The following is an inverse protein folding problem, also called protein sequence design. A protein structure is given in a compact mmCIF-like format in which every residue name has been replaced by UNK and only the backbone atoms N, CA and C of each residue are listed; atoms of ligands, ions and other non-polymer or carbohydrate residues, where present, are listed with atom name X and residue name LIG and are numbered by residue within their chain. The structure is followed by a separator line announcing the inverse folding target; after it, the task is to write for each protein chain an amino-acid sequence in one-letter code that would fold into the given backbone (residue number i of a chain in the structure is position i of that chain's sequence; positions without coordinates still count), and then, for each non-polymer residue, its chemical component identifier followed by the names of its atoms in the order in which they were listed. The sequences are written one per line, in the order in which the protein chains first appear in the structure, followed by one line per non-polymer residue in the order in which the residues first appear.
data_IF_006940086608
#
_entry.id   IF_006940086608
#
_cell.length_a   1.000
_cell.length_b   1.000
_cell.length_c   1.000
_cell.angle_alpha   90.00
_cell.angle_beta   90.00
_cell.angle_gamma   90.00
#
_symmetry.space_group_name_H-M   'P 1'
#
loop_
_entity.id
_entity.type
_entity.pdbx_description
1 polymer ?
#
# COMPACT_ATOMS: atom_id res chain seq x y z
N UNK A 1 28.74 -8.19 -3.42
CA UNK A 1 27.68 -9.58 -3.63
C UNK A 1 26.94 -9.65 -3.35
N UNK A 2 25.78 -10.51 -3.93
CA UNK A 2 24.65 -10.72 -2.94
C UNK A 2 24.31 -12.44 -3.17
N UNK A 3 23.90 -12.42 -1.89
CA UNK A 3 23.52 -14.05 -1.27
C UNK A 3 22.05 -14.46 -1.44
N UNK A 4 21.99 -15.54 -2.32
CA UNK A 4 20.61 -15.94 -2.18
C UNK A 4 20.16 -16.99 -0.87
N UNK A 5 19.42 -16.92 -0.66
CA UNK A 5 18.88 -17.65 0.39
C UNK A 5 19.28 -19.33 0.05
N UNK A 6 19.37 -19.81 -0.60
CA UNK A 6 19.78 -20.94 -1.42
C UNK A 6 21.48 -21.15 -0.97
N UNK A 7 22.31 -20.26 -0.60
CA UNK A 7 23.49 -20.25 -0.48
C UNK A 7 24.81 -19.74 -1.69
N UNK A 8 23.95 -19.39 -2.93
CA UNK A 8 24.55 -18.85 -4.01
C UNK A 8 24.64 -17.83 -4.20
N UNK A 9 25.95 -16.78 -4.29
CA UNK A 9 26.83 -15.86 -4.01
C UNK A 9 26.68 -15.24 -5.51
N UNK A 10 26.32 -14.23 -5.80
CA UNK A 10 26.57 -13.42 -7.64
C UNK A 10 27.15 -12.41 -7.25
N UNK A 11 28.23 -12.01 -7.67
CA UNK A 11 28.42 -10.85 -8.00
C UNK A 11 28.91 -9.93 -9.45
N UNK A 12 28.50 -8.66 -8.91
CA UNK A 12 28.24 -7.56 -10.06
C UNK A 12 29.13 -6.49 -9.59
N UNK A 13 29.77 -5.62 -10.54
CA UNK A 13 30.12 -4.11 -10.82
C UNK A 13 28.85 -3.84 -10.15
N UNK A 14 27.85 -3.27 -10.37
CA UNK A 14 26.51 -2.58 -9.62
C UNK A 14 25.20 -3.54 -9.53
N UNK A 15 24.48 -2.92 -8.56
CA UNK A 15 23.08 -3.58 -8.28
C UNK A 15 21.89 -2.71 -8.31
N UNK A 16 20.82 -3.16 -8.53
CA UNK A 16 19.45 -2.90 -8.45
C UNK A 16 18.61 -3.39 -7.50
N UNK A 17 18.72 -2.94 -6.81
CA UNK A 17 17.13 -2.64 -5.69
C UNK A 17 15.80 -2.75 -6.05
N UNK A 18 14.83 -3.53 -6.78
CA UNK A 18 13.73 -3.90 -7.42
C UNK A 18 12.69 -4.93 -6.75
N UNK A 19 12.71 -5.01 -5.33
CA UNK A 19 12.00 -6.40 -4.29
C UNK A 19 10.54 -5.41 -4.30
N UNK A 20 10.15 -4.86 -4.33
CA UNK A 20 9.03 -4.39 -4.62
C UNK A 20 8.19 -4.02 -3.17
N UNK A 21 7.21 -3.75 -3.07
CA UNK A 21 6.10 -4.06 -1.28
C UNK A 21 5.38 -5.14 -1.31
N UNK A 22 4.53 -5.39 -0.27
CA UNK A 22 3.39 -5.99 0.26
C UNK A 22 2.77 -5.33 0.76
N UNK A 23 1.06 -4.84 0.56
CA UNK A 23 0.10 -4.84 1.32
C UNK A 23 0.02 -5.42 2.41
N UNK A 24 0.01 -4.75 3.53
CA UNK A 24 -1.04 -5.12 4.76
C UNK A 24 -1.98 -5.63 4.37
N UNK A 25 -2.43 -6.99 5.06
CA UNK A 25 -3.65 -7.53 4.77
C UNK A 25 -4.76 -7.68 6.24
N UNK A 26 -5.54 -7.63 6.18
CA UNK A 26 -6.92 -7.79 7.29
C UNK A 26 -6.73 -8.79 7.76
N UNK A 27 -6.14 -10.28 7.89
CA UNK A 27 -6.11 -11.00 8.29
C UNK A 27 -7.57 -12.09 8.24
N UNK A 28 -8.40 -12.09 8.30
CA UNK A 28 -9.83 -12.03 8.49
C UNK A 28 -10.32 -13.16 7.32
N UNK A 29 -11.14 -13.99 7.96
CA UNK A 29 -11.95 -15.11 7.10
C UNK A 29 -12.35 -14.27 5.59
N UNK A 30 -12.71 -14.70 4.28
CA UNK A 30 -12.99 -14.15 3.08
C UNK A 30 -12.09 -13.38 2.87
N UNK A 31 -10.95 -12.57 3.44
CA UNK A 31 -10.16 -11.50 2.64
C UNK A 31 -9.63 -12.43 1.31
N UNK A 32 -8.70 -13.84 1.17
CA UNK A 32 -8.55 -13.90 0.17
C UNK A 32 -9.26 -15.12 -1.04
N UNK A 33 -10.30 -15.11 -0.27
CA UNK A 33 -11.32 -15.76 -1.31
C UNK A 33 -11.87 -14.73 -2.32
N UNK A 34 -12.33 -13.53 -1.83
CA UNK A 34 -12.94 -12.38 -2.35
C UNK A 34 -11.73 -11.73 -2.63
N UNK A 35 -10.23 -11.54 -2.86
CA UNK A 35 -9.41 -11.08 -3.35
C UNK A 35 -9.73 -10.85 -5.07
N UNK A 36 -9.44 -9.74 -5.64
CA UNK A 36 -9.87 -9.41 -6.93
C UNK A 36 -11.28 -9.66 -7.55
N UNK A 37 -11.88 -9.86 -6.36
CA UNK A 37 -13.67 -10.03 -6.37
C UNK A 37 -14.54 -9.42 -5.39
N UNK A 38 -13.76 -7.86 -5.33
CA UNK A 38 -14.54 -7.19 -4.36
C UNK A 38 -13.41 -6.39 -3.26
N UNK A 39 -12.86 -7.52 -2.93
CA UNK A 39 -11.46 -7.09 -2.21
C UNK A 39 -10.42 -6.64 -2.81
N UNK A 40 -9.85 -5.25 -2.54
CA UNK A 40 -8.94 -4.78 -3.43
C UNK A 40 -7.71 -3.75 -2.63
N UNK A 41 -6.70 -3.50 -3.31
CA UNK A 41 -5.35 -2.81 -2.29
C UNK A 41 -5.36 -1.40 -2.69
N UNK A 42 -5.44 -1.16 -4.07
CA UNK A 42 -5.36 0.12 -4.95
C UNK A 42 -6.69 0.80 -5.41
N UNK A 43 -6.82 2.08 -4.29
CA UNK A 43 -7.88 2.62 -4.65
C UNK A 43 -7.63 3.42 -6.21
N UNK A 44 -6.66 3.66 -6.74
CA UNK A 44 -6.18 4.14 -7.91
C UNK A 44 -6.63 3.58 -8.94
N UNK A 45 -6.44 1.79 -8.82
CA UNK A 45 -6.37 1.09 -9.88
C UNK A 45 -7.94 0.50 -9.87
N UNK A 46 -8.20 0.06 -9.25
CA UNK A 46 -10.12 -0.51 -8.74
C UNK A 46 -11.23 0.40 -8.95
N UNK A 47 -10.99 1.72 -7.61
CA UNK A 47 -12.17 2.69 -7.78
C UNK A 47 -12.97 3.18 -8.44
N UNK A 48 -12.65 3.31 -10.21
CA UNK A 48 -13.70 3.53 -11.21
C UNK A 48 -14.55 2.16 -11.48
N UNK A 49 -14.30 0.72 -11.25
CA UNK A 49 -15.10 -0.11 -10.98
C UNK A 49 -16.33 -0.33 -10.18
N UNK A 50 -16.38 0.62 -9.34
CA UNK A 50 -17.15 1.01 -7.84
C UNK A 50 -17.45 2.06 -7.92
N UNK A 51 -18.15 2.44 -9.73
CA UNK A 51 -18.99 3.56 -9.61
C UNK A 51 -20.06 3.24 -9.18
N UNK A 52 -20.73 4.14 -8.75
CA UNK A 52 -22.59 4.13 -7.55
C UNK A 52 -22.71 2.90 -7.01
N UNK A 53 -21.34 2.45 -6.37
CA UNK A 53 -21.68 1.30 -5.60
C UNK A 53 -20.75 1.94 -4.22
N UNK A 54 -21.64 0.88 -2.97
CA UNK A 54 -21.15 0.98 -1.73
C UNK A 54 -19.88 0.64 -1.28
N UNK A 55 -18.82 1.36 -0.80
CA UNK A 55 -17.82 0.76 -0.55
C UNK A 55 -17.02 0.85 0.70
N UNK A 56 -15.91 0.10 1.67
CA UNK A 56 -15.19 -0.03 2.57
C UNK A 56 -14.08 0.67 2.34
N UNK A 57 -13.05 1.61 2.91
CA UNK A 57 -11.90 1.78 3.21
C UNK A 57 -11.39 1.30 4.70
N UNK A 58 -10.36 0.71 4.69
CA UNK A 58 -9.87 -0.48 5.98
C UNK A 58 -8.50 0.43 6.46
N UNK A 59 -8.06 1.10 7.40
CA UNK A 59 -7.18 1.84 8.10
C UNK A 59 -7.49 3.46 7.75
N UNK A 60 -7.40 4.37 8.70
CA UNK A 60 -7.11 6.06 9.17
C UNK A 60 -6.07 6.22 8.94
N UNK A 61 -5.02 6.10 8.39
CA UNK A 61 -3.68 6.61 8.54
C UNK A 61 -4.15 7.19 6.89
N UNK A 62 -2.82 8.29 6.40
CA UNK A 62 -2.95 9.13 5.15
C UNK A 62 -3.26 8.16 3.98
N UNK A 63 -3.21 7.03 3.85
CA UNK A 63 -3.57 6.30 2.82
C UNK A 63 -4.73 6.17 2.71
N UNK A 64 -5.31 5.58 3.70
CA UNK A 64 -7.24 5.61 3.91
C UNK A 64 -8.04 6.05 3.73
N UNK A 65 -7.35 7.85 4.50
CA UNK A 65 -8.48 8.73 4.38
C UNK A 65 -8.08 9.53 3.27
N UNK A 66 -6.74 9.91 2.47
CA UNK A 66 -7.15 9.88 1.33
C UNK A 66 -7.70 9.07 0.13
N UNK A 67 -7.62 7.48 0.16
CA UNK A 67 -8.50 6.54 -0.72
C UNK A 67 -9.69 7.08 -0.15
N UNK A 68 -10.38 6.68 0.59
CA UNK A 68 -11.57 7.47 1.05
C UNK A 68 -12.55 8.88 0.41
N UNK A 69 -11.74 9.61 0.58
CA UNK A 69 -11.83 10.82 -0.46
C UNK A 69 -11.95 11.02 -1.89
N UNK A 70 -10.69 9.84 -2.60
CA UNK A 70 -11.09 9.78 -3.46
C UNK A 70 -12.33 9.36 -4.23
N UNK A 71 -12.40 7.79 -3.70
CA UNK A 71 -13.31 7.53 -3.84
C UNK A 71 -14.61 7.76 -3.69
N UNK A 72 -14.61 8.70 -2.82
CA UNK A 72 -16.20 9.47 -2.49
C UNK A 72 -16.87 10.24 -4.06
N UNK A 73 -15.22 10.66 -4.85
CA UNK A 73 -16.05 11.53 -6.00
C UNK A 73 -16.75 10.51 -7.15
N UNK A 74 -16.83 9.02 -6.92
CA UNK A 74 -17.10 8.12 -7.93
C UNK A 74 -17.80 7.37 -7.39
N UNK A 75 -18.05 6.92 -6.15
CA UNK A 75 -18.98 5.90 -5.59
C UNK A 75 -19.73 6.24 -4.96
N UNK A 76 -21.29 5.67 -4.89
CA UNK A 76 -22.69 5.71 -4.08
C UNK A 76 -22.00 6.55 -2.54
N UNK A 77 -21.30 5.40 -1.84
CA UNK A 77 -21.05 5.63 -0.42
C UNK A 77 -19.73 5.02 -0.16
N UNK A 78 -18.57 5.48 1.09
CA UNK A 78 -17.80 5.27 1.24
C UNK A 78 -17.67 5.23 2.60
N UNK A 79 -17.71 3.83 3.24
CA UNK A 79 -17.15 3.17 4.78
C UNK A 79 -15.76 3.40 5.60
N UNK A 80 -15.08 4.68 6.05
CA UNK A 80 -14.38 4.42 6.74
C UNK A 80 -14.27 3.20 7.54
N UNK A 81 -13.00 2.18 8.03
CA UNK A 81 -13.19 1.64 9.12
C UNK A 81 -11.71 1.62 9.87
N UNK A 82 -11.56 2.36 11.10
CA UNK A 82 -10.55 2.67 11.77
C UNK A 82 -10.30 1.28 12.91
N UNK A 83 -9.80 0.56 13.37
CA UNK A 83 -9.54 -0.05 14.59
C UNK A 83 -8.79 0.58 15.44
N UNK A 84 -8.54 1.87 15.89
CA UNK A 84 -8.30 2.67 16.68
C UNK A 84 -8.94 3.58 16.94
N UNK A 85 -9.16 4.26 18.28
CA UNK A 85 -9.96 4.94 18.86
C UNK A 85 -10.10 6.60 17.99
N UNK A 86 -9.22 6.93 16.98
CA UNK A 86 -9.05 8.17 16.51
C UNK A 86 -7.86 7.74 15.20
N UNK A 87 -8.80 8.31 13.82
CA UNK A 87 -7.55 8.69 13.15
C UNK A 87 -6.15 8.92 13.03
N UNK A 88 -5.55 8.48 12.48
CA UNK A 88 -3.94 8.87 11.99
C UNK A 88 -3.58 9.75 11.03
N UNK A 89 -4.23 10.02 10.15
CA UNK A 89 -4.56 10.72 9.23
C UNK A 89 -3.97 12.36 9.58
N UNK A 90 -3.44 13.38 8.77
CA UNK A 90 -3.52 14.53 9.01
C UNK A 90 -4.67 15.39 9.06
N UNK A 91 -4.68 16.09 10.35
CA UNK A 91 -5.97 16.84 10.45
C UNK A 91 -6.99 17.77 9.07
N UNK A 92 -5.76 18.20 8.16
CA UNK A 92 -6.53 18.69 6.54
C UNK A 92 -7.01 17.70 6.15
N UNK A 93 -7.09 16.12 6.08
CA UNK A 93 -7.56 15.15 5.39
C UNK A 93 -8.26 14.69 6.13
N UNK A 94 -8.77 14.34 7.51
CA UNK A 94 -9.79 14.20 8.18
C UNK A 94 -10.87 15.37 7.99
N UNK A 95 -10.69 16.42 8.32
CA UNK A 95 -11.41 17.44 7.92
C UNK A 95 -12.31 17.61 6.55
N UNK A 96 -10.99 17.47 5.50
CA UNK A 96 -12.07 16.89 4.65
C UNK A 96 -12.88 15.90 4.27
N UNK A 97 -12.90 14.87 4.70
CA UNK A 97 -13.30 13.47 4.74
C UNK A 97 -14.64 13.44 5.27
N UNK A 98 -14.64 14.53 6.74
CA UNK A 98 -15.87 14.34 7.16
C UNK A 98 -16.55 15.88 6.70
N UNK A 99 -16.24 16.14 5.87
CA UNK A 99 -16.95 17.55 4.46
C UNK A 99 -17.77 17.17 3.98
N UNK A 100 -17.55 14.83 3.86
CA UNK A 100 -18.02 15.05 2.44
C UNK A 100 -19.54 14.30 2.81
N UNK A 101 -20.54 14.54 1.86
CA UNK A 101 -21.60 14.58 2.30
C UNK A 101 -22.15 12.78 2.38
N UNK A 102 -21.25 11.98 1.51
CA UNK A 102 -21.72 10.06 1.53
C UNK A 102 -20.52 9.46 2.02
N UNK A 103 -19.64 10.00 3.24
CA UNK A 103 -19.18 8.98 3.76
C UNK A 103 -19.07 8.95 5.07
N UNK A 104 -18.99 8.03 5.64
CA UNK A 104 -19.15 7.70 6.78
C UNK A 104 -17.81 7.51 8.08
N UNK A 105 -17.44 7.29 8.92
CA UNK A 105 -16.38 7.30 9.41
C UNK A 105 -16.49 6.01 11.21
N UNK A 106 -16.06 4.80 10.94
CA UNK A 106 -16.53 4.26 11.98
C UNK A 106 -15.30 3.96 12.91
N UNK A 107 -14.87 4.17 13.72
CA UNK A 107 -13.86 3.96 15.00
C UNK A 107 -13.77 2.96 15.81
N UNK A 108 -12.87 2.42 16.15
CA UNK A 108 -12.76 1.22 17.28
C UNK A 108 -13.55 0.07 16.44
N UNK A 109 -13.18 -0.07 15.22
CA UNK A 109 -13.67 -1.19 14.62
C UNK A 109 -12.64 -2.26 13.79
N UNK A 110 -12.76 -3.13 14.67
CA UNK A 110 -12.12 -4.58 13.89
C UNK A 110 -12.71 -5.03 13.05
N UNK A 111 -12.29 -5.05 11.68
CA UNK A 111 -12.66 -6.07 10.91
C UNK A 111 -12.76 -7.87 11.26
N UNK A 112 -13.86 -8.30 10.86
CA UNK A 112 -13.84 -9.81 11.24
C UNK A 112 -14.54 -11.39 10.12
N UNK A 113 -14.37 -10.84 9.23
CA UNK A 113 -14.75 -11.07 8.09
C UNK A 113 -15.67 -10.42 7.14
N UNK A 114 -15.18 -10.75 6.06
CA UNK A 114 -15.29 -10.43 4.42
C UNK A 114 -16.46 -11.38 4.14
N UNK A 115 -17.93 -10.58 4.04
CA UNK A 115 -19.15 -11.62 3.40
C UNK A 115 -19.57 -11.35 1.61
N UNK A 116 -19.64 -12.71 1.43
CA UNK A 116 -20.23 -12.84 -0.58
C UNK A 116 -20.91 -13.69 -0.86
N UNK A 117 -21.25 -13.49 -1.43
CA UNK A 117 -22.23 -14.68 -2.68
C UNK A 117 -21.37 -16.04 -2.93
N UNK A 118 -20.55 -15.77 -3.11
CA UNK A 118 -20.04 -17.39 -4.01
C UNK A 118 -19.23 -16.56 -4.78
N UNK A 119 -18.88 -15.37 -5.65
CA UNK A 119 -19.30 -15.05 -6.62
C UNK A 119 -18.21 -13.64 -6.37
N UNK A 120 -18.56 -12.62 -5.56
CA UNK A 120 -18.15 -11.44 -5.32
C UNK A 120 -18.72 -10.86 -3.85
N UNK A 121 -18.20 -9.88 -3.42
CA UNK A 121 -18.28 -9.31 -2.20
C UNK A 121 -19.50 -8.71 -2.01
N UNK A 122 -20.27 -8.95 -0.64
CA UNK A 122 -21.51 -8.60 -0.26
C UNK A 122 -21.42 -7.59 0.45
N UNK A 123 -20.54 -7.27 1.84
CA UNK A 123 -20.69 -6.99 3.06
C UNK A 123 -19.36 -7.10 3.84
N UNK A 124 -19.41 -6.24 4.88
CA UNK A 124 -18.07 -6.71 5.40
C UNK A 124 -18.42 -6.86 7.04
N UNK A 125 -18.10 -7.54 7.29
CA UNK A 125 -18.67 -7.94 9.37
C UNK A 125 -17.13 -6.99 9.93
N UNK A 126 -17.53 -6.52 11.22
CA UNK A 126 -16.80 -6.04 12.27
C UNK A 126 -16.98 -6.20 13.46
N UNK A 127 -16.22 -5.18 14.34
CA UNK A 127 -16.74 -5.51 15.64
C UNK A 127 -16.00 -4.13 16.30
N UNK A 128 -17.34 -3.65 17.10
CA UNK A 128 -16.94 -2.31 17.69
C UNK A 128 -15.88 -3.01 19.55
N UNK A 129 -14.50 -2.55 19.27
CA UNK A 129 -13.95 -3.02 19.80
C UNK A 129 -14.21 -2.26 21.43
N UNK A 130 -15.06 -1.11 21.61
CA UNK A 130 -15.40 -0.34 23.13
C UNK A 130 -16.35 -1.39 23.37
N UNK A 131 -17.29 -1.88 22.67
CA UNK A 131 -19.37 -2.18 23.10
C UNK A 131 -19.00 -4.02 23.33
N UNK A 132 -18.20 -4.74 22.41
CA UNK A 132 -18.20 -6.28 21.72
C UNK A 132 -19.07 -6.11 20.86
N UNK A 133 -19.95 -5.12 20.49
CA UNK A 133 -21.09 -5.77 19.69
C UNK A 133 -20.32 -5.57 18.22
N UNK A 134 -21.22 -6.85 17.65
CA UNK A 134 -21.14 -6.87 15.76
C UNK A 134 -22.14 -6.29 14.86
N UNK A 135 -21.58 -5.49 13.98
CA UNK A 135 -21.96 -4.77 12.74
C UNK A 135 -21.77 -5.68 11.52
N UNK A 136 -22.84 -5.56 10.54
CA UNK A 136 -22.50 -5.93 9.27
C UNK A 136 -22.59 -4.33 8.36
N UNK A 137 -22.01 -3.96 7.06
CA UNK A 137 -22.12 -2.68 6.32
C UNK A 137 -22.45 -3.77 5.02
N UNK A 138 -23.08 -3.28 4.52
CA UNK A 138 -23.32 -4.05 3.14
C UNK A 138 -23.00 -2.89 1.62
N UNK A 139 -22.24 -3.66 0.74
CA UNK A 139 -20.98 -3.05 0.44
C UNK A 139 -20.69 -4.08 -0.81
N UNK A 140 -20.06 -3.19 -1.98
CA UNK A 140 -19.95 -4.38 -3.01
C UNK A 140 -18.18 -4.03 -3.04
N UNK A 141 -17.73 -3.68 -2.33
CA UNK A 141 -15.75 -3.40 -2.28
C UNK A 141 -15.09 -2.84 -1.14
N UNK A 142 -14.12 -3.41 -0.78
CA UNK A 142 -13.44 -3.32 0.08
C UNK A 142 -12.28 -3.37 -0.29
N UNK A 143 -11.39 -1.59 0.21
CA UNK A 143 -10.18 -0.97 -0.12
C UNK A 143 -9.30 -1.32 0.90
N UNK A 144 -8.37 -2.34 1.14
CA UNK A 144 -7.46 -2.56 2.45
C UNK A 144 -6.30 -1.20 2.38
N UNK A 145 -6.17 -0.27 3.12
CA UNK A 145 -5.15 0.83 3.14
C UNK A 145 -4.69 0.72 4.90
N UNK A 146 -4.34 -0.07 5.28
CA UNK A 146 -3.65 -0.78 6.66
C UNK A 146 -2.55 -0.25 6.59
N UNK A 147 -1.69 -0.41 5.69
CA UNK A 147 -0.32 0.39 5.11
C UNK A 147 0.09 -1.09 4.42
N UNK A 148 1.37 -0.73 3.50
CA UNK A 148 2.28 -0.42 2.67
C UNK A 148 3.56 -1.02 3.23
N UNK A 149 4.08 -2.55 3.36
CA UNK A 149 5.28 -3.09 3.25
C UNK A 149 6.78 -3.05 2.45
N UNK A 150 7.93 -2.34 2.61
CA UNK A 150 8.92 -2.65 1.17
C UNK A 150 9.45 -4.06 1.51
N UNK A 151 9.86 -4.75 0.87
CA UNK A 151 10.15 -6.01 0.80
C UNK A 151 11.58 -5.70 0.67
N UNK A 152 12.10 -5.11 2.26
CA UNK A 152 13.57 -4.46 2.05
C UNK A 152 13.80 -5.38 3.44
N UNK A 153 13.46 -5.72 4.39
CA UNK A 153 13.70 -6.44 5.84
C UNK A 153 15.01 -7.11 5.67
N UNK A 154 15.64 -7.64 4.54
CA UNK A 154 16.90 -8.06 4.58
C UNK A 154 18.13 -6.85 4.51
N UNK A 155 17.92 -5.94 4.05
CA UNK A 155 18.51 -5.08 4.35
C UNK A 155 19.07 -3.91 5.35
N UNK A 156 18.24 -4.17 6.71
CA UNK A 156 18.08 -3.83 7.80
C UNK A 156 19.45 -3.69 8.52
N UNK A 157 20.04 -4.52 8.33
CA UNK A 157 21.48 -4.71 8.84
C UNK A 157 22.97 -4.55 7.47
N UNK A 158 22.12 -3.99 6.71
CA UNK A 158 23.51 -3.82 5.11
C UNK A 158 23.46 -1.95 5.51
N UNK A 159 24.62 -1.67 5.11
CA UNK A 159 24.84 0.11 4.76
C UNK A 159 23.81 0.69 4.15
N UNK A 160 22.81 0.20 3.21
CA UNK A 160 21.84 1.06 2.78
C UNK A 160 21.01 1.27 3.68
N UNK A 161 20.76 2.64 3.10
CA UNK A 161 19.98 3.79 4.43
C UNK A 161 18.18 3.41 4.25
N UNK A 162 17.60 3.13 4.84
CA UNK A 162 15.79 2.82 4.72
C UNK A 162 15.23 4.36 5.70
N UNK A 163 14.24 4.59 5.10
CA UNK A 163 13.53 5.35 5.83
C UNK A 163 12.61 4.65 7.19
N UNK A 164 12.36 5.27 8.54
CA UNK A 164 11.21 4.60 9.59
C UNK A 164 10.29 3.55 9.15
N UNK A 165 10.04 3.84 7.44
CA UNK A 165 8.91 2.85 7.12
C UNK A 165 9.71 1.61 6.02
N UNK A 166 10.82 1.50 6.29
CA UNK A 166 11.46 0.48 5.57
C UNK A 166 12.11 0.74 3.87
N UNK A 167 11.38 2.36 3.80
CA UNK A 167 11.55 2.37 2.26
C UNK A 167 13.61 2.68 1.71
N UNK A 168 13.39 2.57 0.50
CA UNK A 168 15.04 2.25 0.18
C UNK A 168 15.06 4.35 0.18
N UNK A 169 16.30 4.63 0.47
CA UNK A 169 15.89 6.30 0.63
C UNK A 169 17.05 6.07 -0.62
N UNK A 170 16.53 6.90 -2.14
CA UNK A 170 17.20 7.21 -3.19
C UNK A 170 17.41 9.05 -3.64
N UNK A 171 17.68 9.43 -4.43
CA UNK A 171 17.98 10.43 -5.14
C UNK A 171 17.07 10.16 -6.46
N UNK A 172 17.14 11.43 -7.09
CA UNK A 172 16.42 11.77 -8.49
C UNK A 172 16.85 10.73 -9.48
N UNK A 173 18.15 10.42 -9.12
CA UNK A 173 18.67 9.54 -10.10
C UNK A 173 18.90 8.00 -9.66
N UNK A 174 17.95 7.79 -8.55
CA UNK A 174 17.78 6.27 -8.01
C UNK A 174 19.08 6.03 -7.53
N UNK A 175 19.93 6.81 -7.01
CA UNK A 175 20.87 6.42 -6.23
C UNK A 175 20.50 6.29 -4.83
N UNK A 176 21.42 4.75 -4.13
CA UNK A 176 21.31 5.14 -2.72
C UNK A 176 22.28 5.82 -2.39
N UNK A 177 22.93 5.94 -0.74
CA UNK A 177 23.60 6.05 0.10
C UNK A 177 24.84 5.17 -0.37
N UNK A 178 25.00 3.83 -1.04
CA UNK A 178 25.75 2.94 -1.53
C UNK A 178 26.05 3.11 -3.07
N UNK A 179 27.29 3.92 -2.99
CA UNK A 179 28.37 3.46 -4.38
C UNK A 179 27.89 2.46 -5.35
N UNK A 180 27.77 2.56 -6.61
CA UNK A 180 26.84 1.23 -7.52
C UNK A 180 26.09 0.44 -7.01
N UNK A 181 25.21 0.75 -5.84
CA UNK A 181 23.69 0.29 -5.34
C UNK A 181 22.96 1.35 -5.77
N UNK A 182 21.86 0.84 -6.75
CA UNK A 182 20.79 1.93 -7.04
C UNK A 182 19.14 1.04 -6.49
N UNK A 183 18.08 1.48 -6.71
CA UNK A 183 16.94 1.19 -6.45
C UNK A 183 15.90 1.81 -7.03
N UNK A 184 14.69 0.75 -7.61
CA UNK A 184 13.70 1.25 -8.58
C UNK A 184 12.55 0.88 -8.02
N UNK A 185 10.99 1.40 -7.73
CA UNK A 185 9.70 0.97 -7.81
C UNK A 185 9.44 0.67 -6.39
N UNK A 186 8.26 0.16 -5.94
CA UNK A 186 7.68 0.04 -4.28
C UNK A 186 8.60 0.20 -3.67
N UNK A 187 9.71 -0.54 -3.52
CA UNK A 187 10.23 -0.82 -2.27
C UNK A 187 11.50 0.50 -1.70
N UNK A 188 11.28 1.93 -2.98
CA UNK A 188 11.48 2.84 -2.80
C UNK A 188 11.26 4.34 -2.17
N UNK A 189 11.93 5.43 -1.72
CA UNK A 189 10.67 6.50 -1.36
C UNK A 189 10.50 7.13 -2.45
N UNK A 190 9.99 6.48 -3.85
CA UNK A 190 8.79 6.96 -4.93
C UNK A 190 7.44 6.89 -3.85
N UNK A 191 7.11 8.37 -4.25
CA UNK A 191 5.49 8.88 -3.55
C UNK A 191 4.49 7.97 -3.72
N UNK A 192 4.47 7.35 -4.38
CA UNK A 192 3.42 6.71 -5.36
C UNK A 192 3.50 5.38 -6.13
N UNK A 193 2.86 4.47 -5.93
CA UNK A 193 3.61 2.49 -6.32
C UNK A 193 2.50 2.42 -7.25
N UNK A 194 2.89 2.46 -8.57
CA UNK A 194 1.96 2.19 -9.47
C UNK A 194 2.64 1.51 -10.64
N UNK A 195 2.02 0.40 -11.63
CA UNK A 195 3.12 -0.05 -12.31
C UNK A 195 3.60 0.40 -13.33
N UNK A 196 3.28 1.37 -13.94
CA UNK A 196 3.54 3.05 -14.77
C UNK A 196 4.67 3.75 -13.82
N UNK A 197 4.56 3.83 -13.17
CA UNK A 197 5.78 4.61 -11.68
C UNK A 197 6.90 3.93 -11.77
N UNK A 198 7.17 2.86 -11.37
CA UNK A 198 7.68 1.55 -11.21
C UNK A 198 8.61 1.23 -12.49
N UNK A 199 8.03 1.38 -13.69
CA UNK A 199 8.72 0.80 -14.93
C UNK A 199 9.44 1.89 -14.95
N UNK A 200 9.29 3.39 -15.18
CA UNK A 200 9.98 4.55 -14.96
C UNK A 200 11.24 4.46 -14.12
N UNK A 201 10.92 4.33 -13.24
CA UNK A 201 12.06 4.43 -11.71
C UNK A 201 12.91 2.86 -12.18
N UNK A 202 12.46 1.89 -13.03
CA UNK A 202 13.65 0.98 -13.37
C UNK A 202 14.22 1.58 -14.46
N UNK A 203 13.69 2.23 -15.56
CA UNK A 203 14.37 2.68 -16.89
C UNK A 203 15.72 3.83 -16.21
N UNK A 204 14.85 4.61 -15.31
CA UNK A 204 15.88 5.26 -14.46
C UNK A 204 17.55 4.68 -13.66
N UNK A 205 17.25 3.90 -12.73
CA UNK A 205 17.84 3.21 -11.83
C UNK A 205 19.10 2.53 -13.13
N UNK A 206 18.35 1.77 -14.32
CA UNK A 206 19.01 1.16 -15.27
C UNK A 206 20.27 2.23 -16.04
N UNK A 207 19.90 3.56 -16.19
CA UNK A 207 21.09 4.55 -16.37
C UNK A 207 21.32 4.73 -16.29
N UNK A 208 21.43 5.11 -14.62
CA UNK A 208 22.25 5.44 -13.38
C UNK A 208 23.05 4.74 -13.35
N UNK A 209 22.83 2.99 -12.86
CA UNK A 209 23.94 2.33 -13.10
C UNK A 209 24.89 2.06 -14.26
N UNK A 210 24.50 2.35 -15.58
CA UNK A 210 24.97 2.07 -16.66
C UNK A 210 26.10 3.63 -16.81
N UNK A 211 25.63 4.76 -16.69
CA UNK A 211 26.86 5.84 -16.11
C UNK A 211 27.16 5.77 -15.20
N UNK A 212 27.39 5.22 -13.69
CA UNK A 212 28.37 4.01 -12.83
C UNK A 212 29.19 4.26 -13.98
N UNK A 213 29.23 3.18 -14.35
CA UNK A 213 29.93 1.69 -14.93
C UNK A 213 31.24 2.47 -15.78
N UNK A 214 30.35 3.57 -16.75
CA UNK A 214 31.75 3.65 -17.72
C UNK A 214 32.35 5.06 -16.62
N UNK A 215 31.96 5.76 -15.81
CA UNK A 215 32.58 6.77 -14.83
C UNK A 215 33.63 6.09 -13.87
N UNK A 216 32.99 5.14 -13.87
CA UNK A 216 33.80 4.68 -12.65
C UNK A 216 34.74 3.58 -13.33
N UNK A 217 34.90 3.85 -14.15
CA UNK A 217 36.05 2.90 -15.18
C UNK A 217 37.67 3.23 -15.07
N UNK A 218 38.03 3.03 -13.73
CA UNK A 218 39.37 2.85 -13.51
C UNK A 218 39.46 2.27 -11.87
#
# INVERSE_FOLDING_TARGET
EVELENGAKLESKTVILSTGARWREMNVPGEQEYRTRGVAYCPHCDGPLFKGKRVAVIGGGNSGVEAAIDLAGIVEHVTLVEFDTKLRADQVLQNKLHSLPNTTVIMNALSTEVLGDGSQVTGLKYKDRATDEEHVVELAGIFVQIGLLPNTDFLKDSEVELTNRGEIIVNDRNETNVKGVFAAGDCTTVPYKQIIIATGEGAKASLSAFDYIIRSGQ
#
